data_IF_693843159086
#
_entry.id   IF_693843159086
#
_cell.length_a   1.000
_cell.length_b   1.000
_cell.length_c   1.000
_cell.angle_alpha   90.00
_cell.angle_beta   90.00
_cell.angle_gamma   90.00
#
_symmetry.space_group_name_H-M   'P 1'
#
loop_
_entity.id
_entity.type
_entity.pdbx_description
1 polymer ?
#
# COMPACT_ATOMS: atom_id res chain seq x y z
N UNK A 1 -1.78 14.17 7.76
CA UNK A 1 -0.06 14.55 7.59
C UNK A 1 0.22 15.72 6.71
N UNK A 2 0.93 16.47 7.04
CA UNK A 2 1.44 17.39 6.14
C UNK A 2 2.90 17.61 6.20
N UNK A 3 3.37 17.16 5.15
CA UNK A 3 5.31 17.41 4.80
C UNK A 3 5.04 18.89 3.84
N UNK A 4 5.48 20.07 4.42
CA UNK A 4 5.61 21.43 4.15
C UNK A 4 7.50 21.33 3.43
N UNK A 5 7.67 22.21 2.46
CA UNK A 5 9.27 22.08 2.40
C UNK A 5 9.48 21.41 0.84
N UNK A 6 9.66 21.09 -0.21
CA UNK A 6 9.89 20.69 -1.22
C UNK A 6 9.11 19.40 -1.97
N UNK A 7 9.08 18.96 -3.51
CA UNK A 7 8.65 18.44 -3.97
C UNK A 7 9.10 16.91 -3.30
N UNK A 8 8.75 16.48 -2.21
CA UNK A 8 9.03 15.12 -1.67
C UNK A 8 8.42 14.29 -1.72
N UNK A 9 8.81 13.18 -1.84
CA UNK A 9 8.24 12.11 -1.89
C UNK A 9 7.89 11.38 -0.54
N UNK A 10 6.94 10.74 -0.08
CA UNK A 10 6.95 9.86 1.16
C UNK A 10 6.53 8.45 1.21
N UNK A 11 7.48 7.83 1.80
CA UNK A 11 7.44 6.73 2.31
C UNK A 11 7.04 6.03 3.52
N UNK A 12 5.95 5.61 3.81
CA UNK A 12 5.28 4.84 5.17
C UNK A 12 5.72 2.89 5.13
N UNK A 13 6.19 2.88 6.25
CA UNK A 13 6.83 1.54 6.09
C UNK A 13 5.88 1.25 7.21
N UNK A 14 5.04 -0.06 7.70
CA UNK A 14 4.57 -0.61 8.85
C UNK A 14 4.43 -1.95 8.01
N UNK A 15 5.11 -3.00 9.01
CA UNK A 15 4.79 -4.67 8.76
C UNK A 15 3.96 -4.99 9.23
N UNK A 16 3.35 -4.81 10.56
CA UNK A 16 2.34 -4.79 11.10
C UNK A 16 1.06 -5.09 10.34
N UNK A 17 0.81 -3.88 9.44
CA UNK A 17 -0.21 -3.53 8.78
C UNK A 17 -0.96 -1.59 8.79
N UNK A 18 -2.17 -1.19 8.16
CA UNK A 18 -2.52 0.10 8.26
C UNK A 18 -3.51 0.30 7.72
N UNK A 19 -4.46 0.82 8.49
CA UNK A 19 -5.72 1.10 8.04
C UNK A 19 -5.69 2.74 8.06
N UNK A 20 -6.28 3.28 6.83
CA UNK A 20 -6.79 4.42 6.69
C UNK A 20 -8.31 4.46 6.99
N UNK A 21 -8.84 5.11 7.99
CA UNK A 21 -10.20 5.57 7.61
C UNK A 21 -11.40 5.89 6.95
N UNK A 22 -12.06 6.53 7.09
CA UNK A 22 -12.83 7.34 5.83
C UNK A 22 -12.54 8.63 6.05
N UNK A 23 -12.43 9.49 7.02
CA UNK A 23 -11.47 10.45 7.22
C UNK A 23 -10.38 10.80 6.70
N UNK A 24 -9.78 9.36 6.47
CA UNK A 24 -8.01 9.69 5.95
C UNK A 24 -7.65 10.57 4.77
N UNK A 25 -6.99 11.09 5.01
CA UNK A 25 -6.40 12.29 3.98
C UNK A 25 -5.23 12.17 4.05
N UNK A 26 -4.37 12.43 2.30
CA UNK A 26 -3.07 12.51 2.13
C UNK A 26 -2.93 13.60 1.79
N UNK A 27 -1.82 14.56 2.27
CA UNK A 27 -1.42 16.10 1.50
C UNK A 27 0.15 15.84 1.77
N UNK A 28 0.74 15.52 0.39
CA UNK A 28 2.32 15.23 0.28
C UNK A 28 2.49 16.10 -1.24
N UNK A 29 3.45 16.69 -1.06
CA UNK A 29 3.64 17.28 -2.37
C UNK A 29 4.10 16.45 -3.58
N UNK A 30 4.32 14.94 -3.63
CA UNK A 30 5.58 14.01 -4.25
C UNK A 30 4.50 12.59 -4.07
N UNK A 31 5.19 11.88 -4.23
CA UNK A 31 4.74 10.10 -4.71
C UNK A 31 4.56 9.70 -3.33
N UNK A 32 3.74 9.10 -3.24
CA UNK A 32 3.01 8.30 -2.02
C UNK A 32 3.24 7.33 -2.02
N UNK A 33 3.59 6.26 -1.02
CA UNK A 33 4.54 4.58 -1.10
C UNK A 33 3.54 4.04 0.21
N UNK A 34 3.34 3.17 0.29
CA UNK A 34 2.52 2.83 1.56
C UNK A 34 3.35 0.95 1.49
N UNK A 35 3.51 0.47 2.71
CA UNK A 35 4.96 -0.49 2.44
C UNK A 35 3.75 -1.64 3.97
N UNK A 36 3.84 -2.92 3.91
CA UNK A 36 4.00 -3.73 4.86
C UNK A 36 5.41 -4.70 4.97
N UNK A 37 5.75 -4.09 3.98
CA UNK A 37 7.30 -5.09 3.55
C UNK A 37 8.03 -4.56 5.12
N UNK A 38 9.11 -5.64 5.49
CA UNK A 38 10.08 -5.00 6.67
C UNK A 38 10.62 -4.18 6.12
N UNK A 39 11.53 -3.76 4.49
CA UNK A 39 12.54 -3.31 4.51
C UNK A 39 12.36 -2.55 2.97
N UNK A 40 13.11 -1.41 2.63
CA UNK A 40 12.81 -0.83 1.39
C UNK A 40 14.46 -0.54 1.00
N UNK A 41 14.98 -1.09 -0.26
CA UNK A 41 16.71 -1.11 -0.85
C UNK A 41 16.03 0.41 -1.66
N UNK A 42 16.99 0.96 -1.58
CA UNK A 42 18.13 2.02 -2.63
C UNK A 42 18.78 1.96 -3.75
N UNK A 43 18.89 0.59 -4.02
CA UNK A 43 20.06 0.06 -4.56
C UNK A 43 21.77 -0.58 -3.83
N UNK A 44 22.40 -1.08 -4.83
CA UNK A 44 23.42 -0.83 -4.58
C UNK A 44 23.61 -1.55 -2.43
N UNK A 45 22.63 -2.41 -2.81
CA UNK A 45 22.41 -3.33 -1.19
C UNK A 45 22.53 -2.21 0.25
N UNK A 46 21.77 -0.82 -0.31
CA UNK A 46 21.85 -0.08 0.98
C UNK A 46 19.88 -0.06 1.43
N UNK A 47 19.77 -0.46 2.33
CA UNK A 47 18.47 -1.06 3.06
C UNK A 47 17.91 -0.45 4.10
N UNK A 48 16.54 -0.01 3.82
CA UNK A 48 16.00 0.79 5.26
C UNK A 48 15.62 -0.48 5.55
N UNK A 49 15.48 -1.17 7.13
CA UNK A 49 15.14 -1.92 7.94
C UNK A 49 14.25 -1.62 8.91
N UNK A 50 13.20 -2.01 9.21
CA UNK A 50 12.20 -1.91 10.65
C UNK A 50 12.83 -2.57 11.66
N UNK A 51 13.29 -3.79 11.39
CA UNK A 51 13.87 -4.79 12.71
C UNK A 51 15.19 -4.75 12.66
N UNK A 52 16.23 -3.77 12.21
CA UNK A 52 18.11 -3.54 12.31
C UNK A 52 18.50 -2.23 12.35
N UNK A 53 19.53 -2.39 12.84
CA UNK A 53 20.14 -0.86 12.99
C UNK A 53 20.86 -0.40 11.18
N UNK A 54 19.92 0.52 11.18
CA UNK A 54 20.16 1.48 9.79
C UNK A 54 21.41 2.94 9.67
N UNK A 55 22.25 2.23 8.35
CA UNK A 55 23.15 3.33 8.26
C UNK A 55 22.20 4.22 7.40
N UNK A 56 21.77 5.36 7.85
CA UNK A 56 21.24 6.24 7.45
C UNK A 56 21.88 7.21 5.98
N UNK A 57 23.05 7.70 6.15
CA UNK A 57 24.14 8.35 5.61
C UNK A 57 24.19 7.09 4.32
N UNK A 58 23.92 6.20 4.16
CA UNK A 58 23.97 5.17 3.31
C UNK A 58 23.03 5.26 2.63
N UNK A 59 21.83 5.65 2.54
CA UNK A 59 20.25 5.70 2.43
C UNK A 59 20.56 6.47 0.85
N UNK A 60 21.15 6.97 0.48
CA UNK A 60 21.37 7.59 -0.87
C UNK A 60 20.59 6.93 -2.25
N UNK A 61 19.97 7.91 -2.76
CA UNK A 61 19.20 7.57 -4.14
C UNK A 61 17.70 7.58 -3.81
N UNK A 62 17.12 7.08 -5.12
CA UNK A 62 15.66 6.64 -5.39
C UNK A 62 15.41 5.21 -4.24
N UNK A 63 14.67 5.11 -3.79
CA UNK A 63 13.87 4.02 -3.39
C UNK A 63 13.35 3.33 -4.28
N UNK A 64 13.30 1.76 -4.67
CA UNK A 64 13.03 0.84 -5.75
C UNK A 64 13.01 -0.45 -5.28
N UNK A 65 13.35 -1.07 -4.48
CA UNK A 65 13.24 -2.08 -3.53
C UNK A 65 12.39 -2.27 -2.73
N UNK A 66 11.44 -3.53 -2.22
CA UNK A 66 10.93 -3.95 -0.71
C UNK A 66 10.64 -4.97 -0.92
N UNK A 67 11.18 -5.73 0.83
CA UNK A 67 11.54 -6.86 1.26
C UNK A 67 10.60 -6.97 2.24
N UNK A 68 9.84 -8.44 2.07
CA UNK A 68 8.64 -8.76 2.51
C UNK A 68 9.19 -10.14 3.03
N UNK A 69 10.24 -10.22 4.29
CA UNK A 69 10.80 -11.12 5.10
C UNK A 69 9.86 -11.66 6.14
N UNK A 70 9.01 -10.94 6.56
CA UNK A 70 7.86 -11.51 7.61
C UNK A 70 6.95 -12.66 6.75
N UNK A 71 6.75 -13.69 7.39
CA UNK A 71 5.99 -14.92 6.95
C UNK A 71 4.37 -14.42 6.45
N UNK A 72 4.11 -13.52 7.49
CA UNK A 72 2.97 -13.14 7.05
C UNK A 72 3.46 -11.29 7.26
N UNK A 73 3.27 -10.92 6.18
CA UNK A 73 3.19 -9.34 6.30
C UNK A 73 1.68 -8.58 6.33
N UNK A 74 1.37 -7.74 7.34
CA UNK A 74 0.48 -7.23 7.49
C UNK A 74 -0.65 -6.90 6.61
N UNK A 75 -1.52 -6.72 6.47
CA UNK A 75 -2.75 -6.27 5.56
C UNK A 75 -2.89 -4.34 5.24
N UNK A 76 -3.21 -3.92 4.35
CA UNK A 76 -3.76 -2.39 4.52
C UNK A 76 -5.21 -2.67 4.37
N UNK A 77 -5.85 -1.84 5.11
CA UNK A 77 -7.26 -1.54 4.65
C UNK A 77 -6.83 0.13 4.21
N UNK A 78 -8.07 0.55 2.92
CA UNK A 78 -8.28 2.01 2.78
C UNK A 78 -9.87 1.74 2.72
N UNK A 79 -10.67 3.19 3.63
CA UNK A 79 -11.51 3.10 3.70
C UNK A 79 -12.01 4.81 3.45
N UNK A 80 -11.02 5.56 2.99
CA UNK A 80 -10.90 6.90 3.00
C UNK A 80 -10.89 7.18 1.65
N UNK A 81 -10.69 8.27 0.97
CA UNK A 81 -10.56 8.89 -0.27
C UNK A 81 -8.79 9.68 -0.10
N UNK A 82 -8.02 9.17 -1.20
CA UNK A 82 -6.68 9.27 -0.81
C UNK A 82 -6.20 9.83 -2.53
N UNK A 83 -5.92 10.99 -2.54
CA UNK A 83 -5.41 11.36 -3.49
C UNK A 83 -4.03 11.89 -3.12
N UNK A 84 -3.11 11.51 -4.52
CA UNK A 84 -1.94 12.56 -4.45
C UNK A 84 -1.94 13.38 -5.59
N UNK A 85 -1.18 14.64 -5.53
CA UNK A 85 -1.01 15.57 -6.46
C UNK A 85 -1.09 15.64 -7.88
N UNK A 86 -1.64 15.75 -8.86
CA UNK A 86 -1.29 16.15 -10.18
C UNK A 86 -0.09 15.09 -10.81
N UNK A 87 0.07 14.15 -11.87
CA UNK A 87 1.01 13.25 -12.17
C UNK A 87 1.71 12.66 -11.34
N UNK A 88 1.29 12.84 -9.67
CA UNK A 88 2.46 11.88 -9.13
C UNK A 88 1.95 10.53 -9.12
N UNK A 89 2.64 9.39 -8.08
CA UNK A 89 2.49 8.27 -8.11
C UNK A 89 1.58 7.65 -6.52
N UNK A 90 0.48 7.01 -6.47
CA UNK A 90 0.15 6.50 -5.56
C UNK A 90 0.46 4.75 -5.73
N UNK A 91 1.19 4.12 -4.26
CA UNK A 91 1.80 2.85 -4.34
C UNK A 91 1.25 2.04 -2.73
N UNK A 92 0.81 0.96 -3.57
CA UNK A 92 0.39 0.38 -2.03
C UNK A 92 0.90 -1.02 -1.79
N UNK A 93 1.92 -1.45 -1.25
CA UNK A 93 2.41 -3.14 -1.22
C UNK A 93 2.37 -3.93 0.05
N UNK A 94 0.97 -4.87 -0.12
CA UNK A 94 1.10 -4.92 1.20
C UNK A 94 0.92 -6.58 1.11
N UNK A 95 1.31 -7.44 2.23
CA UNK A 95 0.62 -8.76 2.51
C UNK A 95 -0.92 -8.81 1.85
N UNK A 96 -1.73 -8.48 2.31
CA UNK A 96 -2.99 -8.50 1.30
C UNK A 96 -3.46 -6.70 1.78
N UNK A 97 -4.56 -6.27 0.79
CA UNK A 97 -5.34 -5.34 0.40
C UNK A 97 -6.59 -5.30 0.37
N UNK A 98 -7.05 -4.10 0.96
CA UNK A 98 -8.51 -3.90 1.06
C UNK A 98 -8.55 -2.69 1.14
N UNK A 99 -9.45 -2.23 -0.27
CA UNK A 99 -10.04 -1.14 -0.77
C UNK A 99 -11.30 -0.68 -0.38
N UNK A 100 -11.97 -0.37 0.41
CA UNK A 100 -13.45 0.40 0.22
C UNK A 100 -13.56 1.51 -0.23
N UNK A 101 -12.45 2.58 0.07
CA UNK A 101 -12.72 3.88 -0.42
C UNK A 101 -12.48 4.23 -1.78
N UNK A 102 -11.80 5.38 -2.00
CA UNK A 102 -11.25 6.20 -3.42
C UNK A 102 -9.67 6.08 -3.15
N UNK A 103 -8.90 5.80 -4.56
CA UNK A 103 -7.68 6.01 -4.69
C UNK A 103 -7.47 7.03 -6.12
N UNK A 104 -6.86 7.70 -5.88
CA UNK A 104 -6.88 9.02 -7.35
C UNK A 104 -5.46 9.23 -7.23
N UNK A 105 -5.00 9.52 -8.39
CA UNK A 105 -3.56 9.80 -8.83
C UNK A 105 -3.57 10.61 -10.45
N UNK A 106 -4.57 11.90 -10.44
CA UNK A 106 -4.75 12.08 -11.90
C UNK A 106 -3.51 12.51 -12.84
N UNK A 107 -3.48 12.17 -13.68
CA UNK A 107 -2.56 12.17 -14.66
C UNK A 107 -1.27 11.36 -14.48
N UNK A 108 -1.26 10.38 -13.15
CA UNK A 108 -0.39 9.92 -12.47
C UNK A 108 -0.01 8.61 -12.56
N UNK A 109 0.24 7.87 -11.75
CA UNK A 109 0.24 6.05 -11.72
C UNK A 109 -0.44 5.69 -10.28
N UNK A 110 -1.18 4.56 -10.28
CA UNK A 110 -1.45 3.63 -9.04
C UNK A 110 -1.34 2.61 -9.10
N UNK A 111 -0.67 1.97 -8.04
CA UNK A 111 0.19 0.84 -8.01
C UNK A 111 -0.58 -0.40 -6.88
N UNK A 112 -1.53 -1.19 -6.86
CA UNK A 112 -1.72 -1.74 -5.89
C UNK A 112 -1.50 -2.91 -5.90
N UNK A 113 -0.50 -3.37 -5.18
CA UNK A 113 0.25 -4.78 -5.06
C UNK A 113 0.32 -5.88 -3.69
N UNK A 114 -0.30 -6.87 -3.84
CA UNK A 114 -0.09 -7.99 -2.63
C UNK A 114 0.74 -9.01 -3.09
N UNK A 115 1.25 -8.83 -1.91
CA UNK A 115 2.61 -9.81 -1.83
C UNK A 115 2.99 -10.58 -0.81
N UNK A 116 2.85 -11.85 -0.79
CA UNK A 116 2.85 -12.98 0.45
C UNK A 116 4.30 -12.72 1.14
N UNK A 117 4.33 -12.77 2.21
CA UNK A 117 5.78 -13.07 3.33
C UNK A 117 6.66 -14.10 2.41
N UNK A 118 8.12 -13.79 2.87
CA UNK A 118 9.14 -14.26 1.78
C UNK A 118 9.52 -14.12 0.75
N UNK A 119 8.94 -12.54 0.37
CA UNK A 119 9.18 -12.43 -0.97
C UNK A 119 10.19 -10.79 -1.01
N UNK A 120 10.78 -10.65 -2.19
CA UNK A 120 11.07 -9.30 -2.60
C UNK A 120 10.39 -8.57 -4.29
N UNK A 121 10.28 -7.35 -3.75
CA UNK A 121 9.69 -6.54 -5.38
C UNK A 121 10.58 -5.38 -5.44
N UNK A 122 10.68 -5.40 -6.95
CA UNK A 122 11.69 -3.93 -7.61
C UNK A 122 10.73 -3.50 -8.37
N UNK A 123 10.52 -1.78 -7.90
CA UNK A 123 9.51 -1.29 -8.93
C UNK A 123 10.48 -0.40 -9.62
N UNK A 124 10.68 -0.49 -11.23
CA UNK A 124 11.32 0.16 -12.19
C UNK A 124 10.83 1.11 -12.94
N UNK A 125 11.48 2.31 -13.34
CA UNK A 125 10.63 3.52 -13.71
C UNK A 125 9.82 3.26 -15.00
N UNK A 126 9.23 3.86 -15.18
CA UNK A 126 8.36 3.90 -16.53
C UNK A 126 9.44 3.93 -17.83
N UNK A 127 8.84 2.93 -18.96
CA UNK A 127 9.82 2.19 -19.94
C UNK A 127 10.53 0.79 -19.48
N UNK A 128 11.03 0.72 -18.40
CA UNK A 128 11.04 -0.78 -17.88
C UNK A 128 10.12 -1.89 -17.39
N UNK A 129 10.35 -3.07 -17.99
CA UNK A 129 9.64 -4.00 -17.39
C UNK A 129 9.61 -4.26 -15.84
N UNK A 130 8.59 -4.14 -15.34
CA UNK A 130 8.21 -4.58 -13.91
C UNK A 130 8.91 -6.22 -13.74
N UNK A 131 10.08 -5.74 -13.04
CA UNK A 131 10.41 -7.39 -12.79
C UNK A 131 10.46 -7.66 -11.31
N UNK A 132 9.73 -8.96 -11.49
CA UNK A 132 9.46 -9.14 -10.07
C UNK A 132 10.47 -10.48 -9.97
N UNK A 133 11.32 -10.27 -8.47
CA UNK A 133 12.56 -11.42 -8.81
C UNK A 133 12.25 -11.24 -7.13
N UNK A 134 11.82 -12.56 -7.20
CA UNK A 134 11.64 -13.57 -5.79
C UNK A 134 12.86 -14.14 -5.26
N UNK A 135 13.14 -13.63 -4.86
CA UNK A 135 13.86 -14.30 -3.80
C UNK A 135 13.86 -14.56 -2.54
N UNK A 136 13.95 -15.62 -1.80
CA UNK A 136 13.25 -16.22 -0.81
C UNK A 136 14.66 -15.76 0.49
N UNK A 137 13.93 -15.39 1.24
CA UNK A 137 15.29 -14.79 2.56
C UNK A 137 15.17 -15.63 3.40
N UNK A 138 16.00 -16.04 4.22
CA UNK A 138 15.66 -17.02 5.53
C UNK A 138 15.55 -15.97 6.64
N UNK A 139 14.47 -16.11 7.31
CA UNK A 139 14.47 -15.87 9.25
C UNK A 139 14.00 -14.71 9.32
N UNK A 140 13.13 -13.98 10.19
CA UNK A 140 13.16 -13.45 11.62
C UNK A 140 11.51 -13.59 11.43
N UNK A 141 11.64 -13.78 13.27
CA UNK A 141 10.26 -14.04 13.90
C UNK A 141 10.39 -12.96 14.72
N UNK A 142 9.39 -12.05 15.03
CA UNK A 142 8.82 -11.39 15.73
C UNK A 142 7.69 -10.22 15.66
N UNK A 143 7.16 -9.63 16.19
CA UNK A 143 6.42 -8.83 16.13
C UNK A 143 4.91 -8.75 15.52
N UNK A 144 3.38 -8.42 16.44
CA UNK A 144 2.34 -8.24 16.20
C UNK A 144 1.64 -8.14 14.89
N UNK A 145 1.18 -9.27 14.47
CA UNK A 145 0.83 -9.05 12.56
C UNK A 145 -0.41 -8.96 12.83
N UNK A 146 -1.35 -8.14 11.95
CA UNK A 146 -2.70 -7.85 11.54
C UNK A 146 -2.62 -8.98 10.51
N UNK A 147 -3.12 -9.91 10.28
CA UNK A 147 -3.54 -11.06 9.41
C UNK A 147 -4.95 -10.74 9.01
N UNK A 148 -5.60 -10.90 7.67
CA UNK A 148 -6.86 -10.94 7.13
C UNK A 148 -7.99 -11.81 8.16
N UNK A 149 -7.22 -12.59 8.90
CA UNK A 149 -8.15 -13.56 9.69
C UNK A 149 -8.51 -12.95 11.24
N UNK A 150 -7.52 -11.80 11.72
CA UNK A 150 -7.81 -11.45 12.51
C UNK A 150 -8.98 -10.20 12.44
N UNK A 151 -9.38 -9.77 11.58
CA UNK A 151 -10.11 -8.52 10.50
C UNK A 151 -11.65 -8.69 11.51
N UNK A 152 -12.45 -9.75 11.50
CA UNK A 152 -13.67 -10.25 11.70
C UNK A 152 -13.51 -10.01 13.75
N UNK A 153 -12.78 -10.39 14.39
CA UNK A 153 -12.03 -10.34 16.05
C UNK A 153 -12.26 -8.01 15.91
N UNK A 154 -11.18 -7.37 14.99
CA UNK A 154 -11.13 -6.36 14.84
C UNK A 154 -12.10 -5.29 14.71
N UNK A 155 -13.08 -5.46 13.69
CA UNK A 155 -14.43 -5.13 13.35
C UNK A 155 -15.27 -5.18 14.45
N UNK A 156 -15.51 -6.31 15.30
CA UNK A 156 -16.53 -6.82 16.70
C UNK A 156 -15.38 -5.67 17.60
N UNK A 157 -14.51 -5.68 18.03
CA UNK A 157 -13.48 -5.35 19.09
C UNK A 157 -12.87 -4.04 18.95
N UNK A 158 -13.16 -3.48 18.04
CA UNK A 158 -12.07 -2.31 17.57
C UNK A 158 -12.23 -0.99 17.46
N UNK A 159 -13.96 -0.80 17.15
CA UNK A 159 -14.46 0.96 16.47
C UNK A 159 -15.35 0.89 16.59
N UNK A 160 -16.44 1.42 17.58
CA UNK A 160 -18.04 1.07 17.30
C UNK A 160 -18.69 2.28 16.51
N UNK A 161 -16.82 3.11 16.29
CA UNK A 161 -18.01 4.42 15.31
C UNK A 161 -16.83 4.25 14.33
N UNK A 162 -16.00 3.83 13.70
CA UNK A 162 -15.15 3.55 12.36
C UNK A 162 -16.01 2.69 11.19
N UNK A 163 -16.28 3.41 10.23
CA UNK A 163 -16.78 2.24 8.99
C UNK A 163 -15.61 2.41 8.09
N UNK A 164 -15.46 0.85 8.16
CA UNK A 164 -14.27 0.41 7.00
C UNK A 164 -15.00 0.15 5.84
N UNK A 165 -16.11 0.72 5.56
CA UNK A 165 -17.28 -0.30 4.38
C UNK A 165 -16.84 -1.98 4.68
N UNK A 166 -16.70 -2.48 5.46
CA UNK A 166 -16.90 -3.95 5.55
C UNK A 166 -17.70 -4.24 6.73
N UNK A 167 -18.40 -5.35 6.35
CA UNK A 167 -19.18 -6.28 7.36
C UNK A 167 -18.63 -7.20 8.05
N UNK A 168 -19.13 -7.77 8.72
CA UNK A 168 -18.69 -9.60 9.16
C UNK A 168 -20.02 -10.17 8.78
N UNK A 169 -20.16 -11.25 8.25
CA UNK A 169 -21.34 -12.10 7.76
C UNK A 169 -21.54 -13.64 9.15
N UNK A 170 -22.65 -13.66 9.60
CA UNK A 170 -23.14 -14.77 9.80
C UNK A 170 -21.97 -15.94 9.79
N UNK A 171 -21.43 -16.29 9.37
CA UNK A 171 -20.62 -17.64 8.66
C UNK A 171 -18.92 -17.13 8.77
N UNK A 172 -18.48 -16.12 9.50
CA UNK A 172 -17.45 -15.48 9.58
C UNK A 172 -16.90 -14.77 8.45
N UNK A 173 -17.30 -15.15 7.42
CA UNK A 173 -16.65 -14.12 5.79
C UNK A 173 -17.01 -12.60 6.24
N UNK A 174 -15.73 -12.29 5.34
CA UNK A 174 -15.73 -10.38 5.66
C UNK A 174 -16.34 -10.20 4.11
N UNK A 175 -17.53 -9.23 4.10
CA UNK A 175 -17.92 -8.51 2.69
C UNK A 175 -17.68 -6.87 2.74
N UNK A 176 -17.56 -6.18 1.34
CA UNK A 176 -17.75 -5.44 1.39
C UNK A 176 -18.94 -4.18 1.34
N UNK A 177 -19.71 -3.58 2.36
CA UNK A 177 -20.81 -3.26 2.32
C UNK A 177 -21.22 -2.42 1.10
N UNK A 178 -20.46 -1.88 0.12
CA UNK A 178 -21.19 -1.69 -1.26
C UNK A 178 -21.64 -2.32 -2.29
N UNK A 179 -20.75 -3.55 -2.39
CA UNK A 179 -20.63 -3.71 -3.61
C UNK A 179 -21.01 -6.01 -2.93
N UNK A 180 -21.03 -6.10 -1.87
CA UNK A 180 -20.97 -7.30 -0.96
C UNK A 180 -19.87 -8.46 -1.79
N UNK A 181 -18.42 -7.91 -2.44
CA UNK A 181 -17.25 -8.44 -2.59
C UNK A 181 -16.84 -9.53 -1.70
N UNK A 182 -16.69 -10.52 -1.44
CA UNK A 182 -15.92 -10.97 -0.51
C UNK A 182 -14.74 -10.70 -0.14
N UNK A 183 -14.03 -10.66 0.60
CA UNK A 183 -12.69 -10.46 1.37
C UNK A 183 -11.91 -11.56 1.48
N UNK A 184 -10.81 -12.01 0.38
CA UNK A 184 -10.50 -13.08 0.46
C UNK A 184 -9.34 -13.19 1.96
N UNK A 185 -9.48 -14.08 2.46
CA UNK A 185 -8.51 -14.32 3.57
C UNK A 185 -6.80 -14.97 3.10
N UNK A 186 -6.90 -15.59 2.06
CA UNK A 186 -5.67 -15.99 1.40
C UNK A 186 -4.54 -14.76 1.27
N UNK A 187 -2.99 -15.04 1.59
CA UNK A 187 -1.62 -13.80 1.77
C UNK A 187 -1.90 -13.49 0.10
N UNK A 188 -1.53 -12.23 -0.15
CA UNK A 188 -1.16 -12.05 -1.20
C UNK A 188 -2.73 -11.62 -2.19
N UNK A 189 -3.51 -11.22 -1.28
CA UNK A 189 -4.65 -10.79 -1.90
C UNK A 189 -5.17 -9.14 -2.03
N UNK A 190 -5.71 -8.80 -3.36
CA UNK A 190 -6.49 -7.24 -3.34
C UNK A 190 -7.72 -7.73 -3.42
N UNK A 191 -8.90 -6.68 -2.56
CA UNK A 191 -10.12 -6.29 -2.57
C UNK A 191 -10.25 -5.08 -3.23
N UNK A 192 -10.78 -4.39 -3.87
CA UNK A 192 -10.88 -3.31 -4.41
C UNK A 192 -12.96 -3.58 -4.88
N UNK A 193 -13.62 -2.45 -3.75
CA UNK A 193 -14.83 -2.29 -3.32
C UNK A 193 -15.23 -0.85 -4.43
N UNK A 194 -14.16 0.74 -3.61
CA UNK A 194 -14.05 1.48 -4.05
C UNK A 194 -13.68 2.01 -5.47
N UNK A 195 -13.16 3.56 -5.68
CA UNK A 195 -12.80 3.71 -7.16
C UNK A 195 -11.22 3.72 -7.22
N UNK A 196 -10.41 3.72 -8.52
CA UNK A 196 -9.74 4.00 -8.60
C UNK A 196 -9.45 4.57 -10.05
N UNK A 197 -8.85 5.72 -10.04
CA UNK A 197 -8.69 6.65 -11.26
C UNK A 197 -7.97 7.31 -11.31
N UNK A 198 -6.83 7.09 -12.36
CA UNK A 198 -5.29 7.79 -13.05
C UNK A 198 -5.61 8.47 -13.86
N UNK A 199 -6.97 8.73 -14.36
CA UNK A 199 -7.00 9.90 -15.50
C UNK A 199 -6.48 11.08 -15.73
N UNK A 200 -6.03 11.01 -16.41
CA UNK A 200 -5.33 13.05 -16.91
C UNK A 200 -6.47 13.75 -17.34
N UNK A 201 -5.79 15.01 -17.52
CA UNK A 201 -7.09 16.26 -18.26
C UNK A 201 -7.25 15.60 -19.62
N UNK A 202 -7.67 15.34 -20.62
CA UNK A 202 -7.49 15.46 -22.09
C UNK A 202 -7.60 17.20 -22.25
N UNK A 203 -6.48 16.74 -22.96
CA UNK A 203 -5.84 18.27 -23.86
C UNK A 203 -6.76 18.28 -25.21
N UNK A 204 -7.54 18.83 -25.57
CA UNK A 204 -8.36 18.69 -27.02
C UNK A 204 -7.75 19.89 -27.88
N UNK A 205 -6.91 18.33 -28.66
CA UNK A 205 -5.82 19.26 -29.11
C UNK A 205 -6.24 19.24 -30.62
N UNK A 206 -7.00 20.81 -30.76
CA UNK A 206 -7.63 21.38 -31.81
C UNK A 206 -6.51 21.68 -32.96
N UNK A 207 -6.53 20.75 -33.71
CA UNK A 207 -6.48 20.57 -35.05
C UNK A 207 -6.27 22.20 -35.88
N UNK A 208 -5.61 22.81 -35.84
CA UNK A 208 -5.84 24.07 -36.64
C UNK A 208 -5.48 24.07 -38.29
N UNK A 209 -6.33 24.32 -38.99
CA UNK A 209 -6.23 24.88 -40.55
C UNK A 209 -6.20 23.85 -41.24
#
# INVERSE_FOLDING_TARGET
MQVSGGNANLFLMNPAGMIFGPNASINVPGDFVVTTGSAIGFGNDQWFQVFSDNDYNALIGNPSQFAFDLANPGLIINAGDLSVTEGKKLTFLAGNIVNTGSLAAPGGNITVAAVPGQNRIRISQAGSLLSLEVEVSPQMNQGGSFSVLDLPTLLTQGASNLDLGLAVQPNGSVTTNGTNALVSPLPGSVTISGNVDASGKSTNISSGG
#
